data_IF_275238483321
#
_entry.id   IF_275238483321
#
_cell.length_a   1.000
_cell.length_b   1.000
_cell.length_c   1.000
_cell.angle_alpha   90.00
_cell.angle_beta   90.00
_cell.angle_gamma   90.00
#
_symmetry.space_group_name_H-M   'P 1'
#
loop_
_entity.id
_entity.type
_entity.pdbx_description
1 polymer ?
#
# COMPACT_ATOMS: atom_id res chain seq x y z
N UNK A 1 -4.83 62.48 46.06
CA UNK A 1 -5.90 61.80 44.83
C UNK A 1 -4.73 60.46 44.73
N UNK A 2 -4.95 59.58 44.72
CA UNK A 2 -3.97 58.64 43.94
C UNK A 2 -4.48 57.75 42.93
N UNK A 3 -3.71 57.95 42.30
CA UNK A 3 -4.26 57.02 40.78
C UNK A 3 -4.32 55.49 40.40
N UNK A 4 -5.16 54.66 41.00
CA UNK A 4 -4.55 53.23 40.38
C UNK A 4 -4.83 52.79 39.17
N UNK A 5 -3.41 52.30 38.51
CA UNK A 5 -3.30 51.78 37.30
C UNK A 5 -3.51 50.05 37.49
N UNK A 6 -4.25 49.42 36.83
CA UNK A 6 -4.47 48.45 36.91
C UNK A 6 -3.88 47.42 35.54
N UNK A 7 -2.67 46.90 36.24
CA UNK A 7 -2.68 45.91 35.52
C UNK A 7 -2.81 44.50 34.42
N UNK A 8 -3.33 44.74 33.35
CA UNK A 8 -3.87 43.69 32.48
C UNK A 8 -2.69 42.70 32.48
N UNK A 9 -2.59 41.58 33.04
CA UNK A 9 -1.94 40.09 32.80
C UNK A 9 -2.50 39.55 31.51
N UNK A 10 -2.39 39.81 30.35
CA UNK A 10 -2.79 38.73 29.53
C UNK A 10 -2.38 37.34 29.48
N UNK A 11 -2.73 36.37 30.04
CA UNK A 11 -2.26 35.08 29.75
C UNK A 11 -2.19 34.60 28.16
N UNK A 12 -1.56 34.55 27.82
CA UNK A 12 -1.17 33.54 26.29
C UNK A 12 -1.07 32.36 26.46
N UNK A 13 -2.67 31.20 26.15
CA UNK A 13 -3.09 30.44 26.06
C UNK A 13 -2.30 29.74 25.05
N UNK A 14 -1.10 28.91 25.13
CA UNK A 14 -0.28 28.37 24.10
C UNK A 14 -1.74 26.87 23.89
N UNK A 15 -2.42 26.93 22.50
CA UNK A 15 -2.86 25.91 22.75
C UNK A 15 -2.16 24.45 22.05
N UNK A 16 -1.62 23.83 22.72
CA UNK A 16 -1.13 22.26 21.82
C UNK A 16 -2.21 22.02 21.03
N UNK A 17 -1.61 22.23 19.92
CA UNK A 17 -1.92 21.42 18.86
C UNK A 17 -1.26 20.18 18.63
N UNK A 18 -2.68 19.18 19.00
CA UNK A 18 -2.61 17.98 19.24
C UNK A 18 -2.62 17.07 16.92
N UNK A 19 -1.38 16.95 17.07
CA UNK A 19 -1.20 16.44 15.56
C UNK A 19 -1.75 15.18 15.65
N UNK A 20 -2.51 14.41 14.06
CA UNK A 20 -3.54 13.75 13.63
C UNK A 20 -2.64 12.52 14.58
N UNK A 21 -3.15 11.86 15.39
CA UNK A 21 -2.85 9.89 15.68
C UNK A 21 -2.62 9.71 14.26
N UNK A 22 -1.45 9.15 14.32
CA UNK A 22 -0.90 7.82 13.13
C UNK A 22 -2.03 6.56 13.98
N UNK A 23 -2.85 6.56 12.75
CA UNK A 23 -3.63 5.03 13.29
C UNK A 23 -2.30 4.05 12.74
N UNK A 24 -2.34 3.17 14.05
CA UNK A 24 -1.44 1.96 13.83
C UNK A 24 -2.47 1.19 13.33
N UNK A 25 -1.44 0.24 12.49
CA UNK A 25 -2.12 -1.15 11.89
C UNK A 25 -2.92 -1.77 12.93
N UNK A 26 -4.22 -2.28 12.65
CA UNK A 26 -4.99 -3.26 13.55
C UNK A 26 -5.21 -4.60 13.04
N UNK A 27 -4.39 -5.04 14.40
CA UNK A 27 -5.00 -6.83 14.11
C UNK A 27 -6.35 -7.10 13.93
N UNK A 28 -7.04 -7.56 13.12
CA UNK A 28 -8.32 -8.16 12.66
C UNK A 28 -8.81 -9.35 13.17
N UNK A 29 -9.94 -9.34 14.01
CA UNK A 29 -10.36 -10.87 14.01
C UNK A 29 -9.40 -12.21 13.53
N UNK A 30 -9.77 -11.89 12.22
CA UNK A 30 -8.64 -13.10 11.24
C UNK A 30 -7.50 -13.34 11.46
N UNK A 31 -6.67 -12.46 12.29
CA UNK A 31 -5.17 -12.71 13.16
C UNK A 31 -4.02 -12.00 12.00
N UNK A 32 -4.68 -10.95 11.04
CA UNK A 32 -4.17 -10.63 10.03
C UNK A 32 -3.58 -8.89 10.43
N UNK A 33 -2.89 -8.13 9.89
CA UNK A 33 -2.66 -6.93 10.73
C UNK A 33 -2.87 -5.97 9.27
N UNK A 34 -3.99 -4.90 9.56
CA UNK A 34 -4.48 -4.19 8.82
C UNK A 34 -4.70 -2.79 8.45
N UNK A 35 -3.96 -1.90 7.41
CA UNK A 35 -3.66 -0.31 7.79
C UNK A 35 -5.66 -0.09 7.33
N UNK A 36 -5.82 1.20 8.53
CA UNK A 36 -6.64 1.73 8.32
C UNK A 36 -7.01 2.74 6.70
N UNK A 37 -5.94 3.05 5.55
CA UNK A 37 -6.02 3.39 4.70
C UNK A 37 -5.65 2.54 3.45
N UNK A 38 -5.96 0.95 3.87
CA UNK A 38 -6.20 0.41 2.56
C UNK A 38 -7.54 0.24 2.03
N UNK A 39 -7.21 -0.10 0.76
CA UNK A 39 -8.82 -0.05 -0.13
C UNK A 39 -9.90 -1.06 0.61
N UNK A 40 -11.16 -0.58 0.57
CA UNK A 40 -12.46 -1.50 1.40
C UNK A 40 -12.82 -1.63 -0.50
N UNK A 41 -12.17 -3.23 -1.22
CA UNK A 41 -12.76 -3.57 -2.21
C UNK A 41 -13.85 -4.46 -2.32
N UNK A 42 -14.20 -4.59 -3.33
CA UNK A 42 -15.05 -5.34 -3.32
C UNK A 42 -14.24 -6.70 -3.94
N UNK A 43 -13.60 -6.51 -4.14
CA UNK A 43 -12.13 -7.77 -5.08
C UNK A 43 -12.36 -8.19 -6.32
N UNK A 44 -12.55 -7.01 -7.05
CA UNK A 44 -13.28 -6.64 -8.58
C UNK A 44 -12.04 -5.96 -9.10
N UNK A 45 -10.94 -6.55 -9.08
CA UNK A 45 -9.53 -6.51 -9.69
C UNK A 45 -9.59 -5.06 -10.80
N UNK A 46 -10.30 -5.54 -11.85
CA UNK A 46 -10.40 -4.27 -13.18
C UNK A 46 -11.05 -3.38 -12.44
N UNK A 47 -12.01 -3.04 -11.91
CA UNK A 47 -12.66 -2.22 -11.53
C UNK A 47 -11.92 -1.04 -10.72
N UNK A 48 -11.25 -1.98 -9.99
CA UNK A 48 -10.20 -1.61 -8.45
C UNK A 48 -9.40 -0.64 -8.95
N UNK A 49 -8.47 -1.13 -10.06
CA UNK A 49 -7.82 -0.97 -11.18
C UNK A 49 -7.50 0.45 -12.12
N UNK A 50 -8.99 0.04 -12.06
CA UNK A 50 -9.65 1.30 -13.07
C UNK A 50 -10.03 2.66 -12.32
N UNK A 51 -10.58 2.42 -10.92
CA UNK A 51 -10.43 3.52 -10.03
C UNK A 51 -9.03 3.73 -9.83
N UNK A 52 -8.32 3.48 -9.21
CA UNK A 52 -7.17 3.65 -8.98
C UNK A 52 -6.37 4.78 -9.51
N UNK A 53 -6.66 4.21 -11.10
CA UNK A 53 -5.87 4.84 -12.45
C UNK A 53 -6.39 6.17 -12.63
N UNK A 54 -7.80 5.97 -12.78
CA UNK A 54 -8.42 7.47 -12.30
C UNK A 54 -7.95 8.90 -11.63
N UNK A 55 -7.61 8.03 -10.23
CA UNK A 55 -7.25 8.66 -9.05
C UNK A 55 -6.02 9.50 -9.34
N UNK A 56 -5.04 8.92 -10.29
CA UNK A 56 -3.67 9.29 -10.45
C UNK A 56 -2.93 8.41 -9.54
N UNK A 57 -3.64 6.95 -9.59
CA UNK A 57 -2.44 6.25 -8.38
C UNK A 57 -2.60 4.87 -9.06
N UNK A 58 -1.89 4.20 -8.69
CA UNK A 58 -1.40 2.47 -9.02
C UNK A 58 -2.06 1.23 -8.12
N UNK A 59 -2.37 0.67 -8.48
CA UNK A 59 -3.09 -0.76 -7.57
C UNK A 59 -1.53 -1.91 -6.74
N UNK A 60 -2.08 -1.91 -5.81
CA UNK A 60 -0.26 -3.05 -5.28
C UNK A 60 -1.68 -3.71 -4.75
N UNK A 61 -1.25 -5.13 -4.81
CA UNK A 61 -2.30 -5.96 -3.98
C UNK A 61 -1.02 -6.58 -3.08
N UNK A 62 -1.36 -6.65 -1.89
CA UNK A 62 -0.36 -7.74 -1.11
C UNK A 62 -1.10 -8.70 -0.28
N UNK A 63 -0.78 -9.69 -0.42
CA UNK A 63 -0.51 -10.89 -0.44
C UNK A 63 -0.13 -11.54 1.34
N UNK A 64 -0.88 -11.87 2.28
CA UNK A 64 -0.41 -11.94 3.52
C UNK A 64 -1.35 -13.33 4.04
N UNK A 65 -0.73 -13.80 5.40
CA UNK A 65 -0.64 -15.32 5.75
C UNK A 65 -1.32 -15.19 7.36
N UNK A 66 -2.21 -15.69 8.02
CA UNK A 66 -2.30 -15.78 9.35
C UNK A 66 -0.78 -16.34 10.17
N UNK A 67 -0.10 -15.72 11.00
CA UNK A 67 0.91 -16.00 11.85
C UNK A 67 2.21 -15.60 10.91
N UNK A 68 2.14 -14.86 9.98
CA UNK A 68 3.29 -14.22 9.40
C UNK A 68 3.98 -13.52 9.97
N UNK A 69 5.57 -13.96 10.27
CA UNK A 69 5.87 -12.70 10.97
C UNK A 69 6.80 -11.67 10.07
N UNK A 70 6.97 -11.67 9.12
CA UNK A 70 7.31 -10.95 8.08
C UNK A 70 6.23 -9.91 7.70
N UNK A 71 5.12 -10.37 7.61
CA UNK A 71 3.87 -9.58 7.26
C UNK A 71 3.89 -8.19 8.44
N UNK A 72 3.71 -8.79 9.67
CA UNK A 72 3.83 -8.41 10.62
C UNK A 72 4.93 -7.38 10.81
N UNK A 73 5.93 -8.13 10.38
CA UNK A 73 7.22 -6.21 10.07
C UNK A 73 6.96 -5.38 9.22
N UNK A 74 6.56 -5.82 7.95
CA UNK A 74 5.88 -4.79 6.93
C UNK A 74 4.90 -4.45 7.10
N UNK A 75 3.84 -4.29 8.39
CA UNK A 75 3.06 -3.09 9.00
C UNK A 75 3.73 -2.60 10.04
N UNK A 76 4.18 -2.98 10.92
CA UNK A 76 4.76 -2.74 11.97
C UNK A 76 6.29 -2.04 12.32
N UNK A 77 6.62 -1.90 11.08
CA UNK A 77 7.79 -1.33 10.58
C UNK A 77 8.00 -0.31 9.49
N UNK A 78 7.57 -1.06 8.23
CA UNK A 78 7.17 -0.01 6.91
C UNK A 78 6.34 0.68 7.07
N UNK A 79 5.23 0.37 6.91
CA UNK A 79 4.11 0.88 6.97
C UNK A 79 3.63 2.12 8.00
N UNK A 80 4.42 1.85 9.65
CA UNK A 80 4.67 2.40 10.32
C UNK A 80 5.00 3.42 10.29
N UNK A 81 5.69 3.55 9.37
CA UNK A 81 6.66 4.88 8.90
C UNK A 81 5.99 5.72 8.40
N UNK A 82 5.81 7.07 8.62
CA UNK A 82 4.82 8.35 8.05
C UNK A 82 5.61 8.68 6.81
N UNK A 83 6.94 8.79 6.36
CA UNK A 83 7.09 9.15 5.09
C UNK A 83 7.01 7.75 4.22
N UNK A 84 6.75 6.28 4.47
CA UNK A 84 6.52 5.61 3.64
C UNK A 84 4.72 5.48 3.43
N UNK A 85 4.50 5.80 4.91
CA UNK A 85 2.79 5.58 4.66
C UNK A 85 2.57 6.29 3.56
N UNK A 86 2.78 8.18 3.62
CA UNK A 86 2.44 8.58 3.24
C UNK A 86 2.48 8.91 1.57
N UNK A 87 4.05 8.40 1.50
CA UNK A 87 4.24 7.86 0.18
C UNK A 87 3.43 7.26 -0.68
N UNK A 88 3.24 5.94 0.16
CA UNK A 88 2.32 4.85 -0.69
C UNK A 88 0.48 5.24 -0.98
N UNK A 89 0.06 5.76 -0.10
CA UNK A 89 -1.00 6.70 0.05
C UNK A 89 -1.69 7.78 -0.74
N UNK A 90 -0.55 8.44 -1.70
CA UNK A 90 -0.36 9.34 -2.42
C UNK A 90 -0.54 8.82 -3.88
N UNK A 91 0.73 7.39 -4.04
CA UNK A 91 0.51 6.55 -5.14
C UNK A 91 -0.08 5.36 -5.94
N UNK A 92 -0.74 5.58 -4.33
CA UNK A 92 -1.34 3.78 -4.37
C UNK A 92 -2.35 3.28 -3.96
N UNK A 93 -3.30 2.46 -4.45
CA UNK A 93 -4.45 2.27 -3.32
C UNK A 93 -3.90 0.50 -3.33
N UNK A 94 -4.23 -0.01 -2.08
CA UNK A 94 -3.68 -1.15 -1.53
C UNK A 94 -4.58 -2.22 -1.31
N UNK A 95 -4.37 -3.59 -1.70
CA UNK A 95 -5.69 -4.01 -1.19
C UNK A 95 -5.02 -5.56 -0.76
N UNK A 96 -5.19 -6.02 0.01
CA UNK A 96 -5.12 -7.51 1.24
C UNK A 96 -5.58 -8.39 1.00
N UNK A 97 -4.90 -9.63 0.56
CA UNK A 97 -5.38 -10.65 -0.10
C UNK A 97 -5.01 -11.62 0.99
N UNK A 98 -5.94 -12.74 1.16
CA UNK A 98 -5.15 -14.38 1.60
C UNK A 98 -4.32 -14.89 1.09
N UNK A 99 -3.08 -15.88 1.21
CA UNK A 99 -2.63 -16.51 0.37
C UNK A 99 -3.29 -18.06 0.27
N UNK A 100 -3.80 -18.39 1.55
CA UNK A 100 -4.89 -19.41 1.85
C UNK A 100 -6.35 -19.10 1.85
N UNK A 101 -7.10 -17.66 1.82
CA UNK A 101 -8.11 -17.63 1.74
C UNK A 101 -8.96 -18.17 0.94
N UNK A 102 -10.61 -17.89 1.00
CA UNK A 102 -11.43 -18.25 0.08
C UNK A 102 -12.64 -16.92 -0.42
N UNK A 103 -12.14 -15.98 0.09
CA UNK A 103 -12.74 -14.78 -0.64
C UNK A 103 -12.79 -15.09 -1.93
N UNK A 104 -14.28 -14.56 -2.62
CA UNK A 104 -14.34 -14.35 -4.19
C UNK A 104 -13.41 -13.50 -4.12
N UNK A 105 -12.45 -13.31 -5.43
CA UNK A 105 -12.27 -12.14 -6.20
C UNK A 105 -12.29 -12.28 -7.84
N UNK A 106 -13.01 -11.18 -8.34
CA UNK A 106 -12.57 -11.19 -9.70
C UNK A 106 -11.32 -10.92 -10.64
N UNK A 107 -10.67 -11.46 -11.25
CA UNK A 107 -9.72 -11.01 -12.16
C UNK A 107 -9.69 -10.13 -13.34
N UNK A 108 -8.69 -9.77 -13.48
CA UNK A 108 -8.75 -8.53 -14.63
C UNK A 108 -9.66 -9.02 -16.37
N UNK A 109 -9.87 -10.92 -15.93
CA UNK A 109 -10.13 -11.16 -17.27
C UNK A 109 -11.59 -11.68 -16.70
N UNK A 110 -12.39 -11.21 -15.90
CA UNK A 110 -13.61 -11.22 -14.99
C UNK A 110 -13.91 -12.92 -14.52
N UNK A 111 -12.73 -13.50 -14.54
CA UNK A 111 -13.01 -14.63 -13.77
C UNK A 111 -12.92 -14.51 -12.21
N UNK A 112 -13.79 -15.34 -11.90
CA UNK A 112 -14.14 -15.80 -10.10
C UNK A 112 -13.19 -16.83 -9.74
N UNK A 113 -12.44 -16.20 -8.42
CA UNK A 113 -11.39 -17.27 -8.25
C UNK A 113 -11.52 -17.20 -6.69
N UNK A 114 -11.50 -18.18 -5.63
CA UNK A 114 -11.15 -18.19 -4.83
C UNK A 114 -9.53 -17.16 -4.51
N UNK A 115 -8.93 -16.63 -3.39
CA UNK A 115 -8.27 -16.04 -3.05
C UNK A 115 -6.60 -17.17 -3.51
N UNK A 116 -6.87 -18.10 -2.40
CA UNK A 116 -6.00 -19.51 -2.96
C UNK A 116 -5.56 -19.34 -4.40
N UNK A 117 -6.74 -19.80 -5.24
CA UNK A 117 -6.61 -20.28 -6.41
C UNK A 117 -6.04 -18.99 -7.31
N UNK A 118 -6.21 -17.73 -6.72
CA UNK A 118 -5.93 -16.43 -7.67
C UNK A 118 -4.29 -16.60 -7.31
N UNK A 119 -3.77 -16.73 -6.21
CA UNK A 119 -2.49 -16.80 -5.72
C UNK A 119 -1.59 -17.54 -7.00
N UNK A 120 -2.16 -18.63 -6.67
CA UNK A 120 -2.04 -19.27 -7.69
C UNK A 120 -1.65 -19.39 -9.37
N UNK A 121 -2.33 -18.58 -9.72
CA UNK A 121 -2.77 -18.59 -10.92
C UNK A 121 -1.86 -17.01 -10.67
N UNK A 122 -1.41 -16.00 -9.98
CA UNK A 122 -0.27 -15.40 -10.41
C UNK A 122 1.35 -15.96 -9.94
N UNK A 123 1.10 -17.26 -9.27
CA UNK A 123 2.34 -17.60 -9.03
C UNK A 123 2.80 -17.57 -7.74
N UNK A 124 2.01 -16.86 -6.78
CA UNK A 124 2.49 -16.19 -5.51
C UNK A 124 2.75 -17.25 -4.28
N UNK A 125 3.78 -17.79 -3.69
CA UNK A 125 3.94 -19.40 -3.20
C UNK A 125 4.39 -18.66 -1.78
N UNK A 126 4.33 -17.67 -1.50
CA UNK A 126 4.78 -16.95 -0.05
C UNK A 126 4.48 -15.76 0.48
N UNK A 127 4.58 -15.30 1.86
CA UNK A 127 4.29 -14.51 2.11
C UNK A 127 5.17 -13.35 2.78
N UNK A 128 5.57 -11.64 3.34
CA UNK A 128 4.93 -11.06 2.31
C UNK A 128 5.07 -11.15 0.70
N UNK A 129 3.84 -10.67 0.12
CA UNK A 129 4.05 -10.52 -1.65
C UNK A 129 3.64 -9.29 -2.07
N UNK A 130 3.67 -8.74 -2.62
CA UNK A 130 3.37 -7.10 -3.18
C UNK A 130 3.22 -7.07 -4.53
N UNK A 131 2.50 -7.13 -5.53
CA UNK A 131 2.39 -7.18 -7.05
C UNK A 131 1.49 -5.99 -6.86
N UNK A 132 2.31 -5.06 -7.99
CA UNK A 132 2.10 -3.89 -8.59
C UNK A 132 1.57 -4.05 -9.93
N UNK A 133 -0.01 -3.52 -10.33
CA UNK A 133 -0.61 -3.49 -11.35
C UNK A 133 -0.45 -2.26 -11.95
N UNK A 134 -0.58 -2.03 -13.32
CA UNK A 134 -0.83 -0.89 -14.20
C UNK A 134 -2.01 -0.50 -14.75
N UNK A 135 -2.85 0.35 -15.39
CA UNK A 135 -3.56 0.53 -16.03
C UNK A 135 -3.00 0.71 -17.69
N UNK A 136 -2.79 0.05 -18.66
CA UNK A 136 -1.90 -0.15 -19.89
C UNK A 136 -2.74 0.00 -21.01
N UNK A 137 -3.14 1.30 -21.94
CA UNK A 137 -3.57 0.74 -23.39
C UNK A 137 -3.12 0.05 -23.76
N UNK A 138 -2.10 -0.62 -23.73
CA UNK A 138 -1.21 -1.86 -24.30
C UNK A 138 -1.41 -3.14 -24.75
N UNK A 139 -2.19 -3.00 -22.77
CA UNK A 139 -2.59 -4.28 -22.60
C UNK A 139 -3.84 -5.20 -23.12
N UNK A 140 -4.58 -4.27 -23.46
CA UNK A 140 -6.11 -5.08 -24.28
C UNK A 140 -5.91 -6.57 -24.71
N UNK A 141 -6.14 -7.07 -24.41
CA UNK A 141 -6.63 -8.81 -24.90
C UNK A 141 -5.06 -9.96 -23.90
N UNK A 142 -4.16 -9.01 -23.41
CA UNK A 142 -3.21 -9.76 -22.67
C UNK A 142 -3.75 -10.92 -21.81
N UNK A 143 -3.29 -11.72 -21.17
CA UNK A 143 -3.43 -12.65 -20.06
C UNK A 143 -3.33 -11.66 -18.49
N UNK A 144 -4.17 -11.64 -17.46
CA UNK A 144 -4.09 -10.75 -16.69
C UNK A 144 -2.43 -10.91 -15.61
N UNK A 145 -1.83 -12.12 -15.93
CA UNK A 145 -0.61 -11.39 -15.54
C UNK A 145 0.15 -10.41 -16.28
N UNK A 146 0.41 -10.32 -17.21
CA UNK A 146 0.82 -9.06 -18.54
C UNK A 146 0.90 -8.02 -17.26
N UNK A 147 -0.29 -7.66 -16.95
CA UNK A 147 -0.86 -6.54 -16.50
C UNK A 147 0.24 -6.02 -14.80
N UNK A 148 0.54 -7.02 -14.42
CA UNK A 148 1.85 -6.93 -13.30
C UNK A 148 3.39 -6.64 -13.72
N UNK A 149 3.83 -5.37 -13.19
CA UNK A 149 4.68 -4.47 -13.64
C UNK A 149 6.13 -4.65 -13.07
N UNK A 150 5.25 -5.06 -11.38
CA UNK A 150 6.58 -5.31 -10.64
C UNK A 150 5.89 -6.27 -9.35
N UNK A 151 6.58 -7.10 -8.47
CA UNK A 151 6.20 -7.74 -7.43
C UNK A 151 7.70 -7.45 -6.56
N UNK A 152 7.12 -7.10 -5.33
CA UNK A 152 8.51 -7.67 -4.02
C UNK A 152 7.81 -9.03 -3.26
N UNK A 153 8.93 -9.74 -3.11
CA UNK A 153 8.66 -11.18 -2.09
C UNK A 153 9.49 -10.84 -1.07
N UNK A 154 8.97 -11.62 -0.01
CA UNK A 154 9.37 -11.00 1.22
C UNK A 154 9.53 -9.74 1.84
N UNK A 155 10.23 -9.93 2.78
CA UNK A 155 10.63 -8.89 3.75
C UNK A 155 11.72 -8.09 3.11
N UNK A 156 11.12 -6.42 2.53
CA UNK A 156 12.38 -5.45 2.50
C UNK A 156 12.23 -4.38 3.97
N UNK A 157 13.73 -3.80 3.95
CA UNK A 157 14.20 -2.88 4.99
C UNK A 157 13.48 -1.83 4.39
N UNK A 158 13.20 -0.65 5.55
CA UNK A 158 12.09 0.35 4.92
C UNK A 158 12.92 1.56 4.04
N UNK A 159 14.30 1.26 3.95
CA UNK A 159 14.75 2.02 2.58
C UNK A 159 14.76 1.48 1.40
N UNK A 160 14.83 0.14 1.28
CA UNK A 160 14.43 -1.01 -0.23
C UNK A 160 13.01 -0.48 -0.73
N UNK A 161 12.30 -1.07 0.72
CA UNK A 161 10.82 -0.99 0.63
C UNK A 161 10.44 0.30 -0.10
N UNK A 162 10.55 1.18 0.22
CA UNK A 162 9.80 2.77 0.11
C UNK A 162 10.81 2.83 -1.82
N UNK A 163 12.30 2.43 -2.00
CA UNK A 163 12.70 2.59 -3.38
C UNK A 163 11.49 1.19 -4.17
N UNK A 164 11.22 0.37 -4.01
CA UNK A 164 10.50 -0.57 -4.59
C UNK A 164 9.06 0.45 -4.97
N UNK A 165 8.29 0.70 -4.04
CA UNK A 165 7.19 1.89 -4.65
C UNK A 165 6.87 3.08 -5.14
N UNK A 166 8.51 3.66 -5.42
CA UNK A 166 8.90 4.54 -6.04
C UNK A 166 9.37 4.37 -7.26
N UNK A 167 9.78 3.02 -7.53
CA UNK A 167 10.67 2.38 -9.06
C UNK A 167 9.31 2.63 -9.77
N UNK A 168 8.13 2.11 -8.82
CA UNK A 168 6.71 1.60 -9.70
C UNK A 168 5.99 3.29 -10.05
N UNK A 169 5.70 3.49 -9.11
CA UNK A 169 5.06 4.88 -8.63
C UNK A 169 5.30 6.12 -10.27
N UNK A 170 7.02 5.98 -10.04
CA UNK A 170 7.64 6.83 -11.62
C UNK A 170 7.45 5.95 -12.78
N UNK A 171 6.70 4.94 -12.89
CA UNK A 171 6.78 4.14 -14.10
C UNK A 171 8.35 3.66 -15.11
N UNK A 172 9.15 3.91 -13.87
CA UNK A 172 10.81 3.84 -14.33
C UNK A 172 10.80 2.20 -14.68
N UNK A 173 9.62 1.54 -13.96
CA UNK A 173 9.81 0.05 -15.13
C UNK A 173 9.93 -0.12 -16.53
N UNK A 174 9.56 1.17 -17.31
CA UNK A 174 9.17 1.24 -18.87
C UNK A 174 10.68 1.88 -19.29
N UNK A 175 11.39 2.61 -18.69
CA UNK A 175 12.53 2.85 -18.97
C UNK A 175 13.75 1.90 -18.47
N UNK A 176 13.91 0.97 -17.69
CA UNK A 176 14.75 0.33 -17.53
C UNK A 176 14.96 -0.93 -15.81
N UNK A 177 15.70 -1.76 -16.00
CA UNK A 177 15.32 -2.35 -14.88
C UNK A 177 15.75 -1.92 -13.49
N UNK A 178 14.87 -2.48 -12.27
CA UNK A 178 15.01 -2.04 -11.13
C UNK A 178 16.81 -1.54 -10.50
N UNK A 179 17.80 -2.32 -11.32
CA UNK A 179 18.56 -2.18 -10.77
C UNK A 179 19.54 -0.87 -11.30
N UNK A 180 19.44 -0.76 -12.37
CA UNK A 180 19.71 0.48 -13.06
C UNK A 180 19.01 1.69 -12.15
N UNK A 181 18.03 1.87 -12.48
CA UNK A 181 17.07 2.81 -11.11
C UNK A 181 17.76 2.62 -9.57
N UNK A 182 18.15 1.93 -9.09
CA UNK A 182 18.83 2.00 -7.84
C UNK A 182 20.44 2.45 -7.86
N UNK A 183 20.60 2.08 -9.21
CA UNK A 183 22.49 2.80 -8.95
C UNK A 183 22.35 4.24 -9.13
N UNK A 184 21.21 5.09 -9.60
CA UNK A 184 20.97 6.07 -10.19
C UNK A 184 20.79 6.90 -8.79
N UNK A 185 20.28 6.33 -7.90
CA UNK A 185 19.63 6.78 -6.25
C UNK A 185 20.94 6.18 -5.50
N UNK A 186 21.89 5.53 -5.61
CA UNK A 186 22.89 5.66 -4.39
C UNK A 186 24.02 6.64 -4.62
#
# INVERSE_FOLDING_TARGET
>A
MLSRRALMIASAGFALAAGPAQAAAVMTDGGFYREDWFLDSFLELADDLKSSTAAGKQLAVIWEQRGCPYCREVHLVNFARKDIETYIREHFEVIELDLHGSRIVTDFDGKRLGEKQLAARYGVRGTPTIQFFADRDDLGGKAPREREVNRIQGYLAPKDFLRMFAFVAERAYERGSLRDYLRRQS
#
